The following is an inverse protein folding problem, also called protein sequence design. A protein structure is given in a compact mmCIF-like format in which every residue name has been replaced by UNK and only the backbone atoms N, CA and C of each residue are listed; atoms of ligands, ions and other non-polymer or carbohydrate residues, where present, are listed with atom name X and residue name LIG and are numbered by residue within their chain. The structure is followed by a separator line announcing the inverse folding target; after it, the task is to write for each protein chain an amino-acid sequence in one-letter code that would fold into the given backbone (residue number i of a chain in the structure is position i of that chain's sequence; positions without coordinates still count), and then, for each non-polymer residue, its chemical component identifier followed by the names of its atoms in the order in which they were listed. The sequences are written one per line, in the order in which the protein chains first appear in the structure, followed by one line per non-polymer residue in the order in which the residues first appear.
data_IF_224145765695
#
_entry.id   IF_224145765695
#
_cell.length_a   1.000
_cell.length_b   1.000
_cell.length_c   1.000
_cell.angle_alpha   90.00
_cell.angle_beta   90.00
_cell.angle_gamma   90.00
#
_symmetry.space_group_name_H-M   'P 1'
#
loop_
_entity.id
_entity.type
_entity.pdbx_description
1 polymer ?
#
# COMPACT_ATOMS: atom_id res chain seq x y z
N UNK A 1 11.41 22.33 -3.83
CA UNK A 1 10.56 21.31 -3.59
C UNK A 1 10.47 21.33 -2.83
N UNK A 2 8.79 21.25 -1.93
CA UNK A 2 8.16 21.54 -0.89
C UNK A 2 7.30 20.32 -0.52
N UNK A 3 7.46 20.02 0.72
CA UNK A 3 6.59 18.46 0.97
C UNK A 3 4.86 19.12 1.42
N UNK A 4 4.22 18.63 1.40
CA UNK A 4 2.82 18.54 1.92
C UNK A 4 1.95 17.32 2.18
N UNK A 5 0.70 17.80 2.80
CA UNK A 5 -0.58 16.19 2.72
C UNK A 5 -1.09 16.33 1.38
N UNK A 6 -0.74 15.11 0.77
CA UNK A 6 -1.31 14.67 -0.15
C UNK A 6 -2.86 15.21 -0.03
N UNK A 7 -3.44 15.53 -1.41
CA UNK A 7 -5.20 16.17 -1.60
C UNK A 7 -5.56 15.87 -2.06
N UNK A 8 -7.47 15.75 -2.56
CA UNK A 8 -7.96 14.96 -3.87
C UNK A 8 -7.73 15.71 -5.04
N UNK A 9 -7.31 16.74 -5.20
CA UNK A 9 -6.57 17.71 -6.48
C UNK A 9 -5.40 16.99 -6.74
N UNK A 10 -4.84 16.33 -6.40
CA UNK A 10 -3.26 15.54 -6.85
C UNK A 10 -4.01 14.50 -7.50
N UNK A 11 -4.62 13.58 -7.25
CA UNK A 11 -5.01 11.96 -7.63
C UNK A 11 -4.40 11.57 -9.19
N UNK A 12 -4.99 13.13 -10.05
CA UNK A 12 -4.55 12.56 -11.39
C UNK A 12 -2.82 12.63 -11.48
N UNK A 13 -1.98 13.46 -10.68
CA UNK A 13 -0.70 13.34 -10.84
C UNK A 13 -0.10 12.52 -9.80
N UNK A 14 -0.85 11.77 -9.20
CA UNK A 14 -0.14 10.97 -8.64
C UNK A 14 -0.43 9.76 -9.24
N UNK A 15 -1.33 9.83 -9.47
CA UNK A 15 -1.99 8.05 -10.82
C UNK A 15 -0.34 8.39 -11.87
N UNK A 16 -0.19 9.49 -12.81
CA UNK A 16 0.69 9.60 -13.29
C UNK A 16 2.07 8.84 -12.84
N UNK A 17 2.82 9.72 -11.58
CA UNK A 17 3.63 8.62 -11.21
C UNK A 17 3.57 7.23 -10.96
N UNK A 18 2.41 6.44 -10.74
CA UNK A 18 2.26 5.02 -10.83
C UNK A 18 2.37 4.90 -12.25
N UNK A 19 1.73 5.31 -12.83
CA UNK A 19 1.99 4.80 -14.47
C UNK A 19 3.20 4.64 -15.03
N UNK A 20 4.22 6.01 -14.40
CA UNK A 20 5.47 5.94 -14.42
C UNK A 20 6.62 5.14 -14.00
N UNK A 21 5.76 4.01 -13.10
CA UNK A 21 6.58 3.37 -12.83
C UNK A 21 6.31 1.91 -12.67
N UNK A 22 5.12 1.94 -14.12
CA UNK A 22 4.28 0.45 -14.28
C UNK A 22 3.20 0.13 -12.95
N UNK A 23 3.53 0.69 -11.89
CA UNK A 23 2.27 0.54 -10.86
C UNK A 23 0.80 0.42 -11.22
N UNK A 24 -0.07 -0.01 -10.96
CA UNK A 24 -1.50 0.11 -11.28
C UNK A 24 -1.91 1.61 -10.65
N UNK A 25 -2.96 2.31 -11.32
CA UNK A 25 -3.61 3.45 -10.91
C UNK A 25 -4.55 2.78 -10.19
N UNK A 26 -4.94 3.83 -9.11
CA UNK A 26 -5.92 3.81 -8.24
C UNK A 26 -7.47 4.71 -8.57
N UNK A 27 -8.40 3.74 -8.56
CA UNK A 27 -9.79 4.74 -9.44
C UNK A 27 -10.23 5.31 -8.29
N UNK A 28 -10.77 6.61 -8.85
CA UNK A 28 -11.81 7.32 -7.68
C UNK A 28 -11.89 6.70 -6.52
N UNK A 29 -12.74 5.61 -6.68
CA UNK A 29 -13.41 5.12 -5.61
C UNK A 29 -12.50 4.51 -5.26
N UNK A 30 -11.43 3.95 -5.41
CA UNK A 30 -10.30 3.79 -4.77
C UNK A 30 -9.31 4.86 -3.65
N UNK A 31 -9.43 5.66 -4.07
CA UNK A 31 -8.82 6.48 -3.65
C UNK A 31 -10.06 7.25 -2.59
N UNK A 32 -10.80 7.59 -3.06
CA UNK A 32 -12.35 7.96 -1.85
C UNK A 32 -12.43 7.13 -0.56
N UNK A 33 -12.09 5.29 -0.89
CA UNK A 33 -11.99 4.36 0.47
C UNK A 33 -10.91 4.47 1.09
N UNK A 34 -9.78 5.31 0.54
CA UNK A 34 -8.77 5.35 1.84
C UNK A 34 -8.86 6.42 2.44
N UNK A 35 -8.90 7.35 1.85
CA UNK A 35 -9.86 8.88 2.72
C UNK A 35 -10.60 8.55 3.14
N UNK A 36 -12.00 7.53 3.06
CA UNK A 36 -12.96 7.83 4.11
C UNK A 36 -12.21 6.86 4.88
N UNK A 37 -11.12 6.39 5.41
CA UNK A 37 -10.81 5.33 6.38
C UNK A 37 -11.12 6.09 7.86
N UNK A 38 -11.72 5.30 8.45
CA UNK A 38 -12.50 5.92 9.87
C UNK A 38 -10.94 5.91 10.84
N UNK A 39 -10.06 4.97 10.58
CA UNK A 39 -9.25 5.41 11.68
C UNK A 39 -8.10 6.46 11.37
N UNK A 40 -7.89 6.32 10.15
CA UNK A 40 -7.20 7.68 9.44
C UNK A 40 -8.13 9.24 9.93
N UNK A 41 -9.25 8.99 10.58
CA UNK A 41 -10.11 10.16 10.39
C UNK A 41 -10.22 10.24 11.91
N UNK A 42 -10.49 9.19 12.99
CA UNK A 42 -10.36 9.65 14.54
C UNK A 42 -9.26 10.25 14.72
N UNK A 43 -7.82 9.98 13.79
CA UNK A 43 -6.80 11.22 14.69
C UNK A 43 -6.02 12.31 13.79
N UNK A 44 -6.75 12.38 12.42
CA UNK A 44 -6.39 13.42 11.35
C UNK A 44 -5.56 13.30 10.50
N UNK A 45 -5.33 11.63 10.42
CA UNK A 45 -3.35 11.84 9.83
C UNK A 45 -3.60 12.21 8.49
N UNK A 46 -2.86 12.59 7.34
CA UNK A 46 -2.92 12.30 5.94
C UNK A 46 -2.94 11.03 5.56
N UNK A 47 -3.75 11.35 4.35
CA UNK A 47 -3.67 10.12 3.40
C UNK A 47 -2.36 9.34 2.74
N UNK A 48 -1.53 10.68 2.25
CA UNK A 48 -0.56 10.23 1.98
C UNK A 48 0.54 12.02 1.92
N UNK A 49 1.71 12.07 1.39
CA UNK A 49 2.29 13.22 1.39
C UNK A 49 2.93 13.29 -0.47
N UNK A 50 3.04 14.70 -0.71
CA UNK A 50 3.43 14.70 -1.92
C UNK A 50 4.80 15.64 -1.60
N UNK A 51 5.33 15.52 -2.93
CA UNK A 51 6.79 16.27 -3.07
C UNK A 51 6.45 17.12 -4.10
N UNK A 52 6.15 18.57 -4.32
CA UNK A 52 6.26 19.48 -5.06
C UNK A 52 6.93 19.83 -6.04
N UNK A 53 7.31 20.02 -7.42
CA UNK A 53 8.03 20.16 -7.78
C UNK A 53 8.47 22.23 -7.91
N UNK A 54 9.29 22.76 -9.17
CA UNK A 54 8.93 23.85 -8.68
C UNK A 54 7.90 24.70 -9.60
N UNK A 55 6.87 23.75 -10.18
CA UNK A 55 5.77 24.34 -10.59
C UNK A 55 4.32 23.94 -10.10
N UNK A 56 4.64 23.79 -8.86
CA UNK A 56 3.70 23.11 -7.92
C UNK A 56 2.91 22.43 -8.19
N UNK A 57 3.74 21.25 -8.85
CA UNK A 57 3.02 19.87 -9.36
C UNK A 57 3.40 18.74 -8.43
N UNK A 58 2.81 17.43 -8.19
CA UNK A 58 3.26 16.53 -7.53
C UNK A 58 4.24 15.99 -8.21
N UNK A 59 5.63 15.78 -7.58
CA UNK A 59 6.41 15.12 -8.32
C UNK A 59 7.19 13.76 -7.71
N UNK A 60 6.73 13.85 -6.44
CA UNK A 60 6.74 12.35 -5.84
C UNK A 60 6.19 12.17 -4.83
N UNK A 61 5.90 11.04 -4.47
CA UNK A 61 4.58 10.43 -3.56
C UNK A 61 4.95 9.59 -2.41
N UNK A 62 4.34 9.61 -1.12
CA UNK A 62 4.36 8.40 -0.90
C UNK A 62 2.56 8.61 0.09
N UNK A 63 2.03 7.24 -0.03
CA UNK A 63 0.81 6.72 0.71
C UNK A 63 0.74 6.81 1.95
N UNK A 64 -0.12 6.80 2.72
CA UNK A 64 -0.47 6.67 4.14
C UNK A 64 -1.71 5.84 4.83
N UNK A 65 -1.38 4.46 5.35
CA UNK A 65 -2.88 3.63 5.44
C UNK A 65 -2.73 4.03 7.16
N UNK A 66 -3.42 4.13 7.68
CA UNK A 66 -3.98 4.32 9.77
C UNK A 66 -4.78 2.95 9.68
N UNK A 67 -4.17 1.65 10.51
CA UNK A 67 -5.06 1.02 11.57
C UNK A 67 -4.88 1.04 12.61
N UNK A 68 -6.33 0.67 12.96
CA UNK A 68 -6.23 0.71 14.52
C UNK A 68 -5.84 -0.65 15.03
N UNK A 69 -4.98 -0.50 16.18
CA UNK A 69 -4.48 -1.47 17.05
C UNK A 69 -5.43 -1.97 18.76
N UNK A 70 -5.36 -2.57 19.25
CA UNK A 70 -5.78 -3.12 20.25
C UNK A 70 -4.69 -3.44 20.98
N UNK A 71 -4.01 -3.11 22.39
CA UNK A 71 -3.32 -3.92 23.41
C UNK A 71 -4.15 -3.81 24.04
N UNK A 72 -4.65 -5.02 25.05
CA UNK A 72 -5.33 -5.39 25.80
C UNK A 72 -7.05 -4.00 25.65
N UNK A 73 -7.58 -3.86 26.30
CA UNK A 73 -8.78 -2.37 26.17
C UNK A 73 -8.42 -1.39 25.68
N UNK A 74 -7.06 -1.08 25.40
CA UNK A 74 -6.58 0.40 24.58
C UNK A 74 -6.56 -0.02 23.56
N UNK A 75 -7.07 0.63 22.56
CA UNK A 75 -7.39 1.22 21.55
C UNK A 75 -5.65 1.66 20.78
N UNK A 76 -5.30 2.12 20.17
CA UNK A 76 -3.77 2.56 19.38
C UNK A 76 -4.08 2.95 18.21
N UNK A 77 -3.03 3.53 17.15
CA UNK A 77 -3.07 3.72 15.78
C UNK A 77 -1.59 3.23 15.29
N UNK A 78 -1.89 2.46 14.50
CA UNK A 78 -0.34 2.16 13.52
C UNK A 78 -0.38 2.66 12.10
N UNK A 79 0.55 3.29 11.49
CA UNK A 79 0.81 3.45 9.97
C UNK A 79 1.50 2.90 9.64
N UNK A 80 0.84 2.60 8.11
CA UNK A 80 1.58 1.96 7.01
C UNK A 80 1.73 2.31 5.82
N UNK A 81 2.89 2.20 5.87
CA UNK A 81 3.20 3.25 4.06
C UNK A 81 3.20 2.43 2.77
N UNK A 82 1.99 2.97 2.03
CA UNK A 82 2.23 2.64 0.44
C UNK A 82 2.36 3.25 -0.47
N UNK A 83 3.33 2.85 -2.10
CA UNK A 83 3.45 3.50 -2.97
C UNK A 83 4.42 4.54 -2.73
N UNK A 84 5.60 4.23 -2.57
CA UNK A 84 6.62 5.19 -2.27
C UNK A 84 7.31 5.35 -3.69
N UNK A 85 7.14 6.82 -4.52
CA UNK A 85 7.43 6.48 -5.97
C UNK A 85 8.11 8.00 -5.71
N UNK A 86 9.44 7.99 -6.13
CA UNK A 86 10.52 8.94 -6.41
C UNK A 86 10.91 9.14 -7.67
N UNK A 87 10.61 9.84 -8.40
CA UNK A 87 11.47 9.62 -10.13
C UNK A 87 12.68 10.22 -10.18
N UNK A 88 13.51 10.06 -11.06
CA UNK A 88 15.16 10.18 -11.13
C UNK A 88 15.47 11.50 -10.61
N UNK A 89 14.09 12.50 -11.65
CA UNK A 89 14.40 14.61 -11.43
C UNK A 89 14.59 14.96 -9.89
N UNK A 90 13.67 13.73 -9.28
CA UNK A 90 13.71 14.41 -7.83
C UNK A 90 14.37 13.72 -6.79
N UNK A 91 15.54 13.42 -7.10
CA UNK A 91 16.13 12.20 -6.57
C UNK A 91 16.74 12.85 -5.03
N UNK A 92 16.54 11.84 -3.95
CA UNK A 92 16.59 11.98 -2.25
C UNK A 92 15.33 12.58 -1.71
N UNK A 93 14.38 12.88 -2.40
CA UNK A 93 13.24 13.39 -2.00
C UNK A 93 12.28 12.40 -1.13
N UNK A 94 12.84 11.24 -0.85
CA UNK A 94 12.32 10.17 -0.68
C UNK A 94 12.59 10.22 0.83
N UNK A 95 13.87 10.79 1.34
CA UNK A 95 14.36 11.20 2.30
C UNK A 95 12.74 11.90 3.75
N UNK A 96 12.43 13.06 2.72
CA UNK A 96 11.67 14.03 3.06
C UNK A 96 10.04 13.26 3.48
N UNK A 97 9.76 12.28 2.44
CA UNK A 97 8.86 11.73 2.32
C UNK A 97 9.06 10.68 3.86
N UNK A 98 9.64 9.86 3.76
CA UNK A 98 9.91 8.85 4.82
C UNK A 98 9.72 9.36 6.31
N UNK A 99 10.65 10.67 6.22
CA UNK A 99 10.35 11.35 7.61
C UNK A 99 9.21 12.07 8.10
N UNK A 100 8.56 12.17 6.98
CA UNK A 100 7.37 12.76 6.91
C UNK A 100 6.18 11.63 7.93
N UNK A 101 6.34 10.65 7.21
CA UNK A 101 5.59 9.49 7.48
C UNK A 101 5.71 8.88 9.42
N UNK A 102 7.17 8.72 8.75
CA UNK A 102 7.68 8.22 10.79
C UNK A 102 7.57 8.89 11.62
N UNK A 103 7.91 10.37 11.74
CA UNK A 103 7.50 11.56 12.73
C UNK A 103 5.98 12.02 12.63
N UNK A 104 4.95 11.51 11.95
CA UNK A 104 3.55 11.84 11.97
C UNK A 104 3.09 11.51 13.47
N UNK A 105 2.33 12.43 14.19
CA UNK A 105 1.91 12.64 15.38
C UNK A 105 0.91 10.92 15.52
N UNK A 106 0.27 11.15 16.82
CA UNK A 106 -0.68 10.23 16.90
C UNK A 106 -0.76 9.07 16.17
N UNK A 107 0.60 7.75 16.51
CA UNK A 107 0.66 6.53 15.80
C UNK A 107 1.93 6.22 17.04
N UNK A 108 1.55 4.69 17.23
CA UNK A 108 2.37 4.15 17.77
C UNK A 108 3.66 3.68 17.35
N UNK A 109 3.13 3.00 16.15
CA UNK A 109 3.65 2.39 15.18
C UNK A 109 3.85 2.86 13.83
N UNK A 110 4.93 3.26 13.43
CA UNK A 110 5.17 3.07 11.44
C UNK A 110 5.72 1.82 11.09
N UNK A 111 5.22 1.44 10.20
CA UNK A 111 6.01 0.29 9.42
C UNK A 111 5.27 -0.05 8.13
N UNK A 112 5.95 -0.86 7.21
CA UNK A 112 6.36 -1.05 5.54
C UNK A 112 6.01 -2.87 5.94
N UNK A 113 5.54 -2.98 4.68
CA UNK A 113 5.73 -4.77 4.58
C UNK A 113 6.40 -4.60 2.93
N UNK A 114 7.22 -5.69 3.04
CA UNK A 114 7.68 -6.16 1.59
C UNK A 114 8.45 -5.36 1.35
N UNK A 115 9.51 -4.54 2.08
CA UNK A 115 10.87 -3.23 1.56
C UNK A 115 11.46 -4.76 1.21
N UNK A 116 11.62 -4.47 0.22
CA UNK A 116 13.02 -5.40 -1.39
C UNK A 116 14.20 -4.72 -0.21
N UNK A 117 15.01 -5.52 -1.12
CA UNK A 117 16.55 -5.50 -0.46
C UNK A 117 17.32 -4.13 -0.95
N UNK A 118 16.85 -3.49 -2.04
CA UNK A 118 17.05 -2.12 -2.08
C UNK A 118 16.76 -1.10 -1.67
N UNK A 119 15.39 -0.88 -1.39
CA UNK A 119 14.99 -0.05 -0.84
C UNK A 119 14.87 -0.01 1.01
N UNK A 120 15.06 -1.42 1.29
CA UNK A 120 15.36 -1.64 2.67
C UNK A 120 16.87 -0.90 3.65
N UNK A 121 17.23 -0.99 3.24
CA UNK A 121 18.43 0.23 3.85
C UNK A 121 18.38 1.31 4.24
N UNK A 122 17.02 1.96 3.75
CA UNK A 122 16.74 3.69 3.38
C UNK A 122 15.91 3.84 4.78
N UNK A 123 15.16 2.78 5.70
CA UNK A 123 14.39 2.57 6.72
C UNK A 123 14.80 2.74 7.63
N UNK A 124 16.21 2.18 7.96
CA UNK A 124 17.08 1.91 8.81
C UNK A 124 17.45 3.14 9.06
N UNK A 125 18.07 4.21 8.11
CA UNK A 125 18.05 5.64 8.22
C UNK A 125 17.12 6.28 9.56
N UNK A 126 16.10 6.04 9.31
CA UNK A 126 14.56 6.38 10.32
C UNK A 126 14.41 5.68 11.14
N UNK A 127 15.70 4.84 11.96
CA UNK A 127 15.23 4.47 12.91
C UNK A 127 14.25 2.89 12.83
N UNK A 128 13.43 2.73 11.71
CA UNK A 128 12.83 1.43 11.59
C UNK A 128 13.69 0.01 11.72
N UNK A 129 12.95 -1.02 12.27
CA UNK A 129 14.11 -1.60 12.11
C UNK A 129 13.23 -3.08 11.63
N UNK A 130 13.92 -4.20 11.42
CA UNK A 130 13.17 -5.34 10.64
C UNK A 130 11.98 -6.06 12.40
N UNK A 131 10.68 -6.44 12.12
CA UNK A 131 10.44 -7.19 13.28
C UNK A 131 8.95 -8.34 12.10
N UNK A 132 9.19 -9.37 13.18
CA UNK A 132 9.58 -9.54 14.36
C UNK A 132 11.63 -10.43 14.16
N UNK A 133 12.11 -10.17 15.33
CA UNK A 133 13.58 -10.00 14.89
C UNK A 133 14.14 -11.25 14.14
N UNK A 134 13.44 -12.31 14.31
CA UNK A 134 14.12 -13.58 14.18
C UNK A 134 13.42 -14.15 12.75
N UNK A 135 12.03 -13.63 12.56
CA UNK A 135 11.18 -14.13 11.23
C UNK A 135 10.89 -13.37 10.20
N UNK A 136 11.21 -11.44 10.43
CA UNK A 136 10.78 -10.38 9.55
C UNK A 136 11.10 -11.18 8.13
N UNK A 137 12.26 -12.17 7.53
CA UNK A 137 12.83 -12.42 6.25
C UNK A 137 12.03 -13.81 5.71
N UNK A 138 11.46 -14.54 6.82
CA UNK A 138 10.51 -15.92 6.42
C UNK A 138 9.72 -15.79 5.57
N UNK A 139 9.60 -16.17 4.09
CA UNK A 139 8.68 -16.11 3.34
C UNK A 139 8.07 -17.37 3.34
N UNK A 140 7.00 -18.23 3.59
CA UNK A 140 6.06 -19.12 3.13
C UNK A 140 5.62 -19.53 2.39
N UNK A 141 5.47 -20.28 0.86
CA UNK A 141 5.11 -20.16 -0.09
C UNK A 141 4.76 -21.64 -0.84
N UNK A 142 3.28 -22.07 -0.75
CA UNK A 142 3.29 -23.09 -1.43
C UNK A 142 2.95 -22.95 -2.53
N UNK A 143 3.45 -23.94 -3.59
CA UNK A 143 2.94 -24.14 -4.88
C UNK A 143 2.01 -24.52 -5.41
N UNK A 144 1.06 -24.02 -5.52
CA UNK A 144 -0.24 -24.45 -5.73
C UNK A 144 -0.31 -25.03 -7.53
N UNK A 145 0.36 -24.61 -8.75
CA UNK A 145 0.59 -24.67 -10.09
C UNK A 145 2.19 -24.42 -10.43
N UNK A 146 2.77 -26.00 -10.75
CA UNK A 146 4.20 -26.10 -10.61
C UNK A 146 4.64 -25.05 -11.85
N UNK A 147 3.64 -25.66 -13.02
CA UNK A 147 3.58 -24.92 -14.65
C UNK A 147 3.51 -23.59 -14.68
N UNK A 148 2.89 -22.86 -13.86
CA UNK A 148 2.94 -21.70 -13.96
C UNK A 148 3.89 -20.96 -13.22
N UNK A 149 4.87 -21.75 -11.74
CA UNK A 149 6.00 -21.07 -11.63
C UNK A 149 6.73 -21.30 -12.57
N UNK A 150 7.02 -21.94 -13.10
CA UNK A 150 7.94 -22.31 -14.34
C UNK A 150 7.76 -21.12 -15.33
N UNK A 151 6.58 -20.97 -15.62
CA UNK A 151 6.37 -20.14 -16.71
C UNK A 151 6.78 -18.41 -16.59
N UNK A 152 6.77 -18.24 -14.94
CA UNK A 152 6.78 -17.19 -14.26
C UNK A 152 8.04 -16.55 -14.01
N UNK A 153 8.67 -17.67 -14.15
CA UNK A 153 10.76 -17.92 -13.95
C UNK A 153 11.13 -17.62 -15.49
N UNK A 154 10.92 -18.57 -16.31
CA UNK A 154 11.24 -17.61 -17.51
C UNK A 154 10.62 -16.69 -17.87
N UNK A 155 9.23 -15.72 -17.56
CA UNK A 155 9.12 -14.61 -18.27
C UNK A 155 9.96 -13.72 -17.63
N UNK A 156 10.28 -13.81 -16.30
CA UNK A 156 11.02 -12.78 -14.92
C UNK A 156 12.68 -12.82 -15.97
N UNK A 157 13.03 -13.98 -16.22
CA UNK A 157 14.37 -14.09 -17.02
C UNK A 157 14.71 -13.61 -18.01
N UNK A 158 13.37 -13.15 -19.11
CA UNK A 158 13.54 -12.89 -20.17
C UNK A 158 13.64 -11.23 -20.22
N UNK A 159 12.67 -10.82 -19.21
CA UNK A 159 12.69 -9.18 -18.72
C UNK A 159 13.91 -8.59 -18.42
N UNK A 160 14.13 -9.52 -17.95
CA UNK A 160 15.53 -8.90 -16.90
C UNK A 160 16.41 -8.83 -18.28
N UNK A 161 17.05 -10.05 -19.10
CA UNK A 161 17.39 -9.79 -20.54
C UNK A 161 16.72 -8.27 -21.40
N UNK A 162 15.63 -8.81 -21.65
CA UNK A 162 15.12 -7.49 -22.55
C UNK A 162 13.95 -6.69 -21.62
N UNK A 163 14.41 -5.58 -20.97
CA UNK A 163 13.50 -4.88 -20.14
C UNK A 163 11.84 -4.45 -21.25
N UNK A 164 12.35 -4.07 -22.67
CA UNK A 164 11.67 -3.82 -23.47
C UNK A 164 10.61 -5.12 -23.82
N UNK A 165 10.57 -6.43 -22.96
CA UNK A 165 9.66 -7.61 -23.91
C UNK A 165 8.38 -7.19 -22.88
N UNK A 166 8.72 -6.52 -21.17
CA UNK A 166 7.66 -6.02 -20.40
C UNK A 166 6.47 -5.20 -21.69
N UNK A 167 5.86 -6.08 -22.31
CA UNK A 167 4.83 -5.07 -23.34
C UNK A 167 3.33 -4.80 -22.34
N UNK A 168 2.93 -3.46 -22.48
CA UNK A 168 2.15 -2.67 -21.61
C UNK A 168 0.97 -3.58 -21.66
N UNK A 169 0.59 -4.89 -22.30
CA UNK A 169 -0.30 -5.76 -22.53
C UNK A 169 -0.97 -6.33 -21.01
N UNK A 170 -1.75 -5.63 -20.61
CA UNK A 170 -1.93 -6.65 -18.88
C UNK A 170 -1.30 -7.61 -18.46
N UNK A 171 -1.25 -7.51 -16.98
CA UNK A 171 -0.61 -8.31 -16.46
C UNK A 171 -1.31 -9.70 -16.19
N UNK A 172 -0.27 -10.40 -16.80
CA UNK A 172 -1.02 -12.04 -17.69
C UNK A 172 -1.18 -13.01 -17.11
N UNK A 173 -1.16 -12.53 -15.77
CA UNK A 173 -0.96 -13.16 -14.08
C UNK A 173 -2.47 -13.06 -13.55
N UNK A 174 -2.51 -11.63 -13.55
CA UNK A 174 -3.85 -11.20 -12.60
C UNK A 174 -4.88 -11.48 -14.06
N UNK A 175 -5.85 -12.82 -13.37
CA UNK A 175 -7.02 -13.09 -13.69
C UNK A 175 -8.04 -12.42 -13.82
N UNK A 176 -8.75 -12.22 -15.13
CA UNK A 176 -9.53 -11.60 -15.78
C UNK A 176 -10.76 -11.33 -15.15
N UNK A 177 -11.03 -12.24 -14.21
CA UNK A 177 -12.12 -12.37 -13.26
C UNK A 177 -11.91 -11.27 -11.94
N UNK A 178 -10.50 -10.74 -12.03
CA UNK A 178 -10.38 -10.23 -10.99
C UNK A 178 -10.93 -8.63 -11.54
N UNK A 179 -11.06 -8.12 -12.56
CA UNK A 179 -11.66 -7.24 -12.75
C UNK A 179 -12.70 -7.28 -13.65
N UNK A 180 -13.66 -8.29 -12.90
CA UNK A 180 -14.93 -8.44 -13.34
C UNK A 180 -15.57 -9.80 -12.60
N UNK A 181 -15.42 -9.04 -11.02
CA UNK A 181 -15.87 -10.12 -10.20
C UNK A 181 -17.43 -10.62 -10.22
N UNK A 182 -17.28 -11.70 -10.50
CA UNK A 182 -18.74 -12.59 -10.57
C UNK A 182 -19.23 -12.74 -8.85
N UNK A 183 -20.08 -12.11 -8.93
CA UNK A 183 -20.75 -12.64 -7.03
C UNK A 183 -20.29 -13.97 -7.18
N UNK A 184 -20.04 -14.74 -6.17
CA UNK A 184 -19.96 -15.96 -6.08
C UNK A 184 -21.50 -16.49 -5.21
N UNK A 185 -21.70 -17.40 -5.65
CA UNK A 185 -23.03 -18.44 -5.25
C UNK A 185 -22.34 -18.77 -3.93
N UNK A 186 -23.29 -18.13 -2.90
CA UNK A 186 -23.20 -18.77 -1.82
C UNK A 186 -24.25 -19.29 -1.58
N UNK A 187 -24.31 -20.63 -0.20
CA UNK A 187 -25.33 -21.44 -0.08
C UNK A 187 -26.49 -20.38 0.90
N UNK A 188 -27.55 -21.16 0.97
CA UNK A 188 -28.72 -19.98 1.65
C UNK A 188 -28.04 -19.76 2.76
N UNK A 189 -27.35 -20.12 3.63
CA UNK A 189 -27.30 -19.82 4.60
C UNK A 189 -25.74 -19.40 5.56
N UNK A 190 -25.52 -18.61 4.50
CA UNK A 190 -24.32 -17.72 3.84
C UNK A 190 -25.02 -16.37 3.39
N UNK A 191 -24.88 -15.56 4.00
CA UNK A 191 -24.74 -14.16 3.84
C UNK A 191 -23.39 -13.30 3.72
N UNK A 192 -23.11 -12.42 2.26
CA UNK A 192 -22.32 -11.28 2.45
C UNK A 192 -22.60 -10.85 4.09
N UNK A 193 -21.14 -9.94 4.40
CA UNK A 193 -21.35 -9.00 5.27
C UNK A 193 -21.11 -7.95 4.38
N UNK A 194 -22.28 -7.13 4.53
CA UNK A 194 -22.21 -5.66 3.64
C UNK A 194 -22.15 -4.48 4.88
N UNK A 195 -21.57 -4.50 5.99
CA UNK A 195 -21.87 -3.64 6.96
C UNK A 195 -20.09 -4.10 7.58
N UNK A 196 -19.46 -3.07 7.47
CA UNK A 196 -18.55 -3.04 8.26
C UNK A 196 -18.02 -1.82 9.36
N UNK A 197 -19.02 -1.18 9.39
CA UNK A 197 -18.78 -0.01 10.20
C UNK A 197 -18.79 -0.86 11.48
N UNK A 198 -18.21 0.51 12.83
CA UNK A 198 -18.16 0.16 13.93
C UNK A 198 -18.93 -0.23 14.42
N UNK A 199 -20.56 -0.77 13.96
CA UNK A 199 -21.83 -1.33 14.77
C UNK A 199 -22.41 -2.56 14.41
N UNK A 200 -21.12 -3.13 13.05
CA UNK A 200 -21.92 -3.80 12.58
C UNK A 200 -21.73 -5.44 13.23
N UNK A 201 -22.47 -6.20 12.67
CA UNK A 201 -21.92 -7.96 13.26
C UNK A 201 -20.55 -8.18 13.30
N UNK A 202 -19.58 -7.81 12.10
CA UNK A 202 -18.05 -7.66 12.40
C UNK A 202 -17.38 -6.99 13.55
N UNK A 203 -18.18 -5.65 13.78
CA UNK A 203 -17.27 -4.77 14.41
C UNK A 203 -17.38 -6.18 15.88
N UNK A 204 -18.84 -6.53 15.98
CA UNK A 204 -19.01 -7.41 17.41
C UNK A 204 -18.27 -8.43 17.41
N UNK A 205 -17.34 -9.45 16.54
CA UNK A 205 -16.99 -9.98 16.13
C UNK A 205 -15.46 -10.18 16.89
N UNK A 206 -15.24 -8.82 16.48
CA UNK A 206 -13.90 -8.42 16.72
C UNK A 206 -13.97 -7.89 18.25
N UNK A 207 -15.13 -7.17 18.78
CA UNK A 207 -14.86 -7.15 19.84
C UNK A 207 -15.07 -7.97 21.24
N UNK A 208 -15.68 -9.02 20.66
CA UNK A 208 -16.06 -10.49 21.35
C UNK A 208 -14.30 -11.21 21.17
N UNK A 209 -13.26 -10.97 20.97
CA UNK A 209 -11.74 -11.02 20.50
C UNK A 209 -10.91 -10.49 21.36
N UNK A 210 -11.49 -9.06 21.88
CA UNK A 210 -10.80 -8.53 22.97
C UNK A 210 -10.80 -9.23 24.04
#
# INVERSE_FOLDING_TARGET
MSLRPFTPTDVDAVNALHRDVWWPERSADGWAWLDANPARREIGAPSGWVIQDKTGRPAAFLGNMIQRFWQDDRRTHGATGFSIIVPPSVRGASRHLIRAFVEQPDVFAAYTFNANSRSAPLYARFGMAAWPPRTHHLKLSWIIDPIDCLHGRILREAVKRAPNLSDPYRERFMHRRLGAPRQPRLPSQVSPLEDFGDASDYADFWSALR
#
